data_IF_467250840128
#
_entry.id   IF_467250840128
#
_cell.length_a   1.000
_cell.length_b   1.000
_cell.length_c   1.000
_cell.angle_alpha   90.00
_cell.angle_beta   90.00
_cell.angle_gamma   90.00
#
_symmetry.space_group_name_H-M   'P 1'
#
loop_
_entity.id
_entity.type
_entity.pdbx_description
1 polymer ?
#
# COMPACT_ATOMS: atom_id res chain seq x y z
N UNK A 1 19.77 2.07 16.91
CA UNK A 1 19.34 1.97 15.95
C UNK A 1 19.96 2.61 15.28
N UNK A 2 20.60 2.24 13.65
CA UNK A 2 21.28 2.99 12.81
C UNK A 2 20.58 2.85 11.80
N UNK A 3 21.08 3.89 11.15
CA UNK A 3 20.77 4.12 9.55
C UNK A 3 20.90 2.43 8.76
N UNK A 4 20.50 2.35 7.94
CA UNK A 4 20.83 1.47 7.04
C UNK A 4 20.61 1.66 5.38
N UNK A 5 22.10 1.26 4.83
CA UNK A 5 21.94 1.83 3.31
C UNK A 5 21.70 0.33 2.59
N UNK A 6 20.84 0.36 1.16
CA UNK A 6 20.97 -0.73 0.24
C UNK A 6 20.13 -0.20 -0.99
N UNK A 7 20.78 -1.59 -1.94
CA UNK A 7 19.97 -1.18 -3.31
C UNK A 7 18.29 -2.00 -3.21
N UNK A 8 17.77 -1.65 -4.11
CA UNK A 8 16.54 -1.89 -3.63
C UNK A 8 16.27 -2.65 -5.46
N UNK A 9 15.64 -3.79 -5.51
CA UNK A 9 15.59 -4.49 -6.65
C UNK A 9 14.36 -4.81 -6.99
N UNK A 10 13.67 -4.70 -8.86
CA UNK A 10 12.62 -4.58 -9.52
C UNK A 10 12.93 -6.37 -10.48
N UNK A 11 12.01 -6.88 -10.59
CA UNK A 11 12.20 -7.79 -11.87
C UNK A 11 11.85 -7.32 -13.24
N UNK A 12 12.76 -7.41 -14.31
CA UNK A 12 12.72 -7.38 -15.88
C UNK A 12 11.83 -8.71 -16.41
N UNK A 13 11.52 -8.44 -17.25
CA UNK A 13 10.89 -9.58 -18.38
C UNK A 13 11.72 -11.21 -18.45
N UNK A 14 12.78 -11.23 -17.87
CA UNK A 14 13.96 -12.17 -18.20
C UNK A 14 14.14 -13.03 -16.97
N UNK A 15 12.85 -12.85 -15.78
CA UNK A 15 12.98 -12.92 -14.85
C UNK A 15 13.87 -12.69 -13.46
N UNK A 16 14.79 -12.10 -13.78
CA UNK A 16 16.23 -11.44 -13.07
C UNK A 16 15.53 -10.13 -12.87
N UNK A 17 16.59 -10.41 -11.54
CA UNK A 17 16.34 -8.75 -10.29
C UNK A 17 17.51 -8.16 -11.28
N UNK A 18 16.92 -6.26 -10.99
CA UNK A 18 18.14 -5.74 -11.21
C UNK A 18 17.94 -4.60 -10.09
N UNK A 19 18.60 -3.83 -9.53
CA UNK A 19 18.67 -2.56 -8.98
C UNK A 19 17.91 -1.65 -9.75
N UNK A 20 17.53 -1.16 -9.14
CA UNK A 20 16.60 0.32 -9.59
C UNK A 20 17.53 1.62 -9.83
N UNK A 21 16.99 2.32 -10.77
CA UNK A 21 18.23 3.52 -11.04
C UNK A 21 18.07 4.58 -10.41
N UNK A 22 18.95 5.64 -10.58
CA UNK A 22 18.06 6.69 -10.31
C UNK A 22 17.95 7.80 -12.00
N UNK A 23 18.16 8.95 -11.79
CA UNK A 23 17.41 9.81 -13.29
C UNK A 23 18.68 9.93 -14.08
N UNK A 24 19.77 9.10 -13.59
CA UNK A 24 21.46 8.84 -14.57
C UNK A 24 21.38 8.00 -15.21
N UNK A 25 20.97 6.65 -14.46
CA UNK A 25 21.06 5.61 -15.10
C UNK A 25 22.51 4.08 -14.02
N UNK A 26 22.69 5.51 -12.98
CA UNK A 26 23.04 4.95 -12.09
C UNK A 26 21.62 3.90 -10.50
N UNK A 27 23.14 2.64 -10.11
CA UNK A 27 22.28 2.28 -9.14
C UNK A 27 21.56 2.67 -8.18
N UNK A 28 20.54 3.24 -7.69
CA UNK A 28 19.95 3.97 -6.79
C UNK A 28 19.70 3.34 -5.30
N UNK A 29 21.23 3.92 -4.69
CA UNK A 29 21.06 3.95 -3.46
C UNK A 29 20.16 4.45 -2.44
N UNK A 30 19.38 3.33 -1.58
CA UNK A 30 18.89 3.99 -0.44
C UNK A 30 19.37 3.95 0.75
N UNK A 31 19.34 4.98 1.47
CA UNK A 31 19.61 5.16 2.99
C UNK A 31 17.88 5.24 3.90
N UNK A 32 17.62 4.14 4.79
CA UNK A 32 16.32 4.32 5.35
C UNK A 32 16.79 4.33 7.14
N UNK A 33 15.98 4.34 7.96
CA UNK A 33 15.61 4.63 9.44
C UNK A 33 14.90 3.15 9.34
N UNK A 34 15.32 2.06 9.67
CA UNK A 34 14.44 0.79 9.95
C UNK A 34 13.82 0.92 11.49
N UNK A 35 12.28 0.36 11.39
CA UNK A 35 12.07 0.40 12.33
C UNK A 35 11.23 -0.73 12.46
N UNK A 36 10.50 -1.13 11.76
CA UNK A 36 10.07 -2.53 12.04
C UNK A 36 9.63 -4.07 11.05
N UNK A 37 10.13 -5.07 11.31
CA UNK A 37 9.62 -6.05 9.66
C UNK A 37 8.29 -6.72 10.42
N UNK A 38 7.12 -6.53 9.34
CA UNK A 38 6.22 -6.86 9.37
C UNK A 38 5.93 -8.12 8.19
N UNK A 39 5.18 -8.99 8.54
CA UNK A 39 4.69 -10.50 7.05
C UNK A 39 3.29 -10.07 6.82
N UNK A 40 2.80 -9.78 5.37
CA UNK A 40 1.56 -9.43 4.75
C UNK A 40 1.70 -10.46 3.67
N UNK A 41 0.71 -11.58 3.66
CA UNK A 41 0.48 -12.16 2.21
C UNK A 41 1.81 -13.15 1.90
N UNK A 42 2.05 -14.11 2.88
CA UNK A 42 3.36 -14.84 2.37
C UNK A 42 4.57 -13.77 2.12
N UNK A 43 4.90 -12.52 2.43
CA UNK A 43 6.27 -11.72 2.10
C UNK A 43 6.20 -10.98 3.27
N UNK A 44 7.85 -10.53 3.55
CA UNK A 44 8.46 -9.76 4.60
C UNK A 44 8.57 -8.35 4.01
N UNK A 45 8.02 -7.68 4.47
CA UNK A 45 8.32 -5.99 4.49
C UNK A 45 9.25 -5.40 5.52
N UNK A 46 9.97 -4.04 5.41
CA UNK A 46 10.45 -3.31 6.27
C UNK A 46 9.94 -2.18 5.91
N UNK A 47 9.19 -2.06 7.26
CA UNK A 47 8.65 -0.81 7.73
C UNK A 47 9.80 0.33 8.25
N UNK A 48 9.99 1.24 7.40
CA UNK A 48 11.03 2.26 7.60
C UNK A 48 10.95 3.85 7.27
N UNK A 49 11.41 4.52 7.33
CA UNK A 49 11.19 5.62 7.11
C UNK A 49 12.67 6.38 5.67
N UNK A 50 12.24 6.08 4.42
CA UNK A 50 13.47 6.57 3.36
C UNK A 50 14.02 8.38 4.01
N UNK A 51 15.23 8.37 4.32
CA UNK A 51 15.95 9.63 4.97
C UNK A 51 15.66 10.94 3.57
N UNK A 52 15.41 10.55 2.57
CA UNK A 52 15.16 11.58 1.90
C UNK A 52 13.72 12.52 2.21
N UNK A 53 12.98 12.13 2.42
CA UNK A 53 11.04 11.87 2.86
C UNK A 53 10.97 12.10 4.54
N UNK A 54 9.72 13.15 4.74
CA UNK A 54 9.27 12.66 6.49
C UNK A 54 8.15 11.23 6.34
N UNK A 55 7.94 10.55 5.62
CA UNK A 55 6.86 9.72 5.42
C UNK A 55 7.23 8.49 5.71
N UNK A 56 6.36 7.54 6.10
CA UNK A 56 6.34 5.87 6.27
C UNK A 56 6.52 5.52 4.63
N UNK A 57 8.00 4.48 4.66
CA UNK A 57 7.84 3.31 3.18
C UNK A 57 7.89 2.47 3.66
N UNK A 58 7.77 1.39 3.08
CA UNK A 58 7.84 -0.12 2.87
C UNK A 58 8.31 -1.19 1.89
N UNK A 59 9.33 -1.67 2.50
CA UNK A 59 10.13 -2.60 1.05
C UNK A 59 10.29 -3.86 1.88
N UNK A 60 9.91 -4.53 0.44
CA UNK A 60 9.62 -5.79 0.54
C UNK A 60 11.26 -6.64 0.63
N UNK A 61 11.53 -7.18 1.58
CA UNK A 61 13.26 -7.68 2.10
C UNK A 61 13.78 -8.92 1.26
N UNK A 62 12.63 -9.31 0.26
CA UNK A 62 13.25 -10.49 -0.88
C UNK A 62 13.87 -10.29 -2.24
N UNK A 63 13.98 -8.18 -2.27
CA UNK A 63 14.78 -7.18 -3.05
C UNK A 63 15.43 -6.48 -2.82
N UNK A 64 15.74 -6.33 -1.47
CA UNK A 64 16.86 -5.93 -0.83
C UNK A 64 18.10 -6.32 -0.56
N UNK A 65 18.98 -5.93 -1.41
CA UNK A 65 20.95 -6.46 -1.67
C UNK A 65 21.48 -5.24 -1.33
N UNK A 66 22.91 -6.17 -0.95
CA UNK A 66 24.28 -4.84 -0.73
C UNK A 66 23.50 -4.30 0.64
N UNK A 67 23.11 -4.73 1.60
CA UNK A 67 22.98 -3.92 3.04
C UNK A 67 24.60 -3.46 3.67
N UNK A 68 24.39 -2.32 3.83
CA UNK A 68 25.55 -1.37 4.79
C UNK A 68 24.77 -0.98 5.74
N UNK A 69 25.51 -0.87 7.72
CA UNK A 69 24.82 -0.91 8.59
C UNK A 69 25.36 0.93 8.44
N UNK A 70 25.16 2.23 8.74
CA UNK A 70 25.78 3.69 8.79
C UNK A 70 26.16 3.49 10.17
N UNK A 71 27.33 4.79 10.19
CA UNK A 71 27.15 4.90 11.72
C UNK A 71 26.60 6.25 12.23
N UNK A 72 25.21 6.45 11.34
CA UNK A 72 24.23 7.21 11.82
C UNK A 72 23.08 6.82 12.67
N UNK A 73 22.72 7.35 13.67
CA UNK A 73 21.51 6.85 14.60
C UNK A 73 20.65 6.81 13.66
N UNK A 74 19.39 6.11 13.56
CA UNK A 74 18.15 6.03 13.14
C UNK A 74 17.15 7.30 13.71
N UNK A 75 16.90 8.27 13.00
CA UNK A 75 15.71 9.09 13.09
C UNK A 75 14.59 8.69 13.86
N UNK A 76 13.99 9.15 15.22
CA UNK A 76 12.91 8.41 15.87
C UNK A 76 11.78 8.62 15.29
N UNK A 77 11.18 7.71 15.69
CA UNK A 77 9.34 7.51 14.73
C UNK A 77 8.92 8.91 15.08
N UNK A 78 8.86 9.66 16.21
CA UNK A 78 8.16 10.91 16.31
C UNK A 78 8.37 11.49 15.34
N UNK A 79 9.80 12.20 14.63
CA UNK A 79 9.93 12.75 13.84
C UNK A 79 9.68 12.49 12.16
N UNK A 80 8.74 11.02 12.13
CA UNK A 80 8.42 10.61 10.82
C UNK A 80 6.56 11.04 10.48
N UNK A 81 6.46 11.38 9.69
CA UNK A 81 4.67 11.76 9.42
C UNK A 81 3.76 10.15 9.07
N UNK A 82 3.16 10.05 9.92
CA UNK A 82 1.84 8.79 10.52
C UNK A 82 2.80 8.02 11.64
N UNK A 83 4.02 8.02 11.95
CA UNK A 83 4.65 7.22 13.00
C UNK A 83 4.81 8.17 14.72
N UNK A 84 3.96 9.80 14.48
CA UNK A 84 4.16 10.75 15.73
C UNK A 84 3.93 9.51 17.26
N UNK A 85 3.02 8.93 17.00
CA UNK A 85 2.66 8.24 18.33
C UNK A 85 3.25 6.82 18.21
N UNK A 86 3.57 6.60 17.77
CA UNK A 86 4.78 5.27 17.33
C UNK A 86 4.17 4.34 16.61
N UNK A 87 4.43 2.71 15.77
CA UNK A 87 3.80 2.17 14.85
C UNK A 87 3.16 1.37 16.00
N UNK A 88 1.66 1.66 15.26
CA UNK A 88 0.67 0.42 15.51
C UNK A 88 0.35 -0.30 14.36
N UNK A 89 1.19 -1.54 14.57
CA UNK A 89 1.62 -2.45 13.25
C UNK A 89 -0.21 -2.82 12.90
N UNK A 90 -0.60 -3.25 13.55
CA UNK A 90 -2.28 -3.92 12.96
C UNK A 90 -2.93 -3.04 12.49
N UNK A 91 -3.06 -1.94 13.25
CA UNK A 91 -3.32 -0.86 11.86
C UNK A 91 -2.49 -0.14 11.12
N UNK A 92 -1.31 -0.42 10.76
CA UNK A 92 -0.61 0.04 9.83
C UNK A 92 -0.89 -0.99 8.69
N UNK A 93 -0.97 -2.25 8.64
CA UNK A 93 -0.91 -3.22 7.73
C UNK A 93 -2.65 -3.13 7.58
N UNK A 94 -3.75 -2.65 8.55
CA UNK A 94 -4.96 -2.62 7.84
C UNK A 94 -5.17 -1.11 6.50
N UNK A 95 -4.06 -0.36 7.28
CA UNK A 95 -4.40 0.74 6.38
C UNK A 95 -3.82 0.86 5.18
N UNK A 96 -2.38 -0.40 4.85
CA UNK A 96 -1.73 -0.48 3.64
C UNK A 96 -1.77 -1.61 3.25
N UNK A 97 -2.79 -2.30 2.57
CA UNK A 97 -3.13 -3.44 2.66
C UNK A 97 -2.19 -4.48 1.57
N UNK A 98 -1.68 -3.19 0.10
CA UNK A 98 -0.71 -3.79 0.08
C UNK A 98 1.00 -3.36 -0.13
N UNK A 99 0.94 -2.63 1.21
CA UNK A 99 1.93 -1.84 1.84
C UNK A 99 2.72 -0.96 0.70
N UNK A 100 1.86 -0.12 0.14
CA UNK A 100 1.95 1.11 -0.11
C UNK A 100 2.14 2.44 0.12
N UNK A 101 3.03 2.98 0.49
CA UNK A 101 3.34 4.09 0.88
C UNK A 101 2.28 5.32 0.34
N UNK A 102 2.07 6.33 0.92
CA UNK A 102 1.29 7.42 0.99
C UNK A 102 0.02 7.97 2.19
N UNK A 103 -0.59 8.54 1.58
CA UNK A 103 -1.76 8.81 3.02
C UNK A 103 -2.86 7.99 2.71
N UNK A 104 -3.14 7.62 4.02
CA UNK A 104 -4.32 6.96 3.88
C UNK A 104 -5.61 8.14 4.27
N UNK A 105 -6.58 7.82 3.43
CA UNK A 105 -8.24 8.27 3.75
C UNK A 105 -9.16 7.65 4.22
N UNK A 106 -10.12 8.02 4.86
CA UNK A 106 -11.62 7.54 5.01
C UNK A 106 -11.95 7.10 3.81
N UNK A 107 -12.10 5.82 3.42
CA UNK A 107 -12.99 5.64 2.36
C UNK A 107 -14.59 4.75 2.35
N UNK A 108 -15.33 5.35 1.88
CA UNK A 108 -16.45 4.29 1.98
C UNK A 108 -17.11 3.88 0.78
N UNK A 109 -17.64 2.82 0.92
CA UNK A 109 -18.54 2.45 -0.44
C UNK A 109 -19.06 1.84 -0.29
N UNK A 110 -19.68 0.48 -1.53
CA UNK A 110 -21.07 0.14 -1.10
C UNK A 110 -20.64 -1.76 -1.20
N UNK A 111 -20.70 -2.75 -0.95
CA UNK A 111 -20.54 -3.92 -1.41
C UNK A 111 -21.28 -5.58 -1.17
N UNK A 112 -21.17 -5.94 -2.04
CA UNK A 112 -22.24 -6.79 -1.89
C UNK A 112 -22.00 -7.85 -0.44
N UNK A 113 -22.85 -8.43 0.16
CA UNK A 113 -23.14 -9.09 1.44
C UNK A 113 -22.13 -10.21 1.75
N UNK A 114 -22.00 -11.15 0.58
CA UNK A 114 -21.00 -12.20 0.62
C UNK A 114 -19.59 -11.92 0.51
N UNK A 115 -19.62 -10.65 0.38
CA UNK A 115 -17.85 -10.26 0.31
C UNK A 115 -17.30 -9.91 1.90
N UNK A 116 -18.12 -9.96 2.87
CA UNK A 116 -18.18 -9.77 4.49
C UNK A 116 -17.25 -9.94 4.77
N UNK A 117 -17.02 -11.00 4.97
CA UNK A 117 -15.51 -11.99 5.37
C UNK A 117 -14.51 -11.40 4.78
N UNK A 118 -14.34 -11.57 4.00
CA UNK A 118 -13.05 -11.02 3.02
C UNK A 118 -12.87 -9.80 3.12
N UNK A 119 -13.89 -8.75 3.10
CA UNK A 119 -13.85 -7.27 3.44
C UNK A 119 -12.87 -7.19 4.45
N UNK A 120 -13.50 -7.93 5.89
CA UNK A 120 -12.86 -8.35 7.02
C UNK A 120 -11.32 -8.57 7.18
N UNK A 121 -11.07 -9.49 5.84
CA UNK A 121 -10.02 -9.98 6.26
C UNK A 121 -8.93 -9.35 5.45
N UNK A 122 -9.11 -8.31 4.46
CA UNK A 122 -8.54 -7.00 3.95
C UNK A 122 -7.94 -6.03 4.96
N UNK A 123 -9.09 -5.53 5.61
CA UNK A 123 -9.62 -4.18 6.49
C UNK A 123 -9.38 -4.32 7.60
N UNK A 124 -9.46 -5.59 8.44
CA UNK A 124 -9.73 -5.89 9.57
C UNK A 124 -10.74 -5.47 10.67
N UNK A 125 -10.97 -5.69 11.93
CA UNK A 125 -12.10 -5.41 12.24
C UNK A 125 -12.49 -3.91 12.78
N UNK A 126 -11.26 -2.94 12.68
CA UNK A 126 -11.71 -1.60 12.64
C UNK A 126 -12.44 -0.68 11.71
N UNK A 127 -13.45 -1.56 11.13
CA UNK A 127 -14.22 -1.47 9.92
C UNK A 127 -15.92 -0.86 10.41
N UNK A 128 -16.63 0.29 9.95
CA UNK A 128 -17.85 0.29 9.91
C UNK A 128 -18.87 0.19 8.67
N UNK A 129 -19.52 -0.58 9.13
CA UNK A 129 -20.77 -1.17 8.28
C UNK A 129 -22.17 -0.58 8.69
N UNK A 130 -22.79 0.19 7.82
CA UNK A 130 -24.34 0.93 7.44
C UNK A 130 -25.46 0.71 6.35
N UNK A 131 -26.06 1.05 6.64
CA UNK A 131 -27.35 0.70 5.37
C UNK A 131 -27.23 -0.14 4.74
N UNK A 132 -27.67 -1.30 5.11
CA UNK A 132 -27.69 -2.91 5.27
C UNK A 132 -29.10 -3.50 4.85
N UNK A 133 -28.79 -3.78 3.42
CA UNK A 133 -29.92 -4.51 2.80
C UNK A 133 -30.15 -5.79 2.63
N UNK A 134 -31.07 -6.74 1.58
CA UNK A 134 -31.03 -7.91 1.47
C UNK A 134 -29.40 -8.71 1.14
N UNK A 135 -29.03 -7.88 0.00
CA UNK A 135 -27.91 -7.72 -0.74
C UNK A 135 -26.46 -7.17 -0.45
N UNK A 136 -26.51 -6.18 -0.07
CA UNK A 136 -25.86 -5.12 0.14
C UNK A 136 -25.79 -4.55 1.36
N UNK A 137 -24.23 -3.49 1.57
CA UNK A 137 -24.20 -3.29 2.82
C UNK A 137 -22.84 -2.07 2.44
N UNK A 138 -22.87 -0.77 3.34
CA UNK A 138 -22.40 0.34 2.77
C UNK A 138 -20.61 0.33 4.10
N UNK A 139 -20.40 0.42 3.75
CA UNK A 139 -18.20 0.02 4.56
C UNK A 139 -17.84 1.27 4.57
N UNK A 140 -17.48 1.47 5.85
CA UNK A 140 -16.38 2.91 5.92
C UNK A 140 -15.08 2.15 6.53
N UNK A 141 -14.24 2.87 6.06
CA UNK A 141 -12.86 2.35 6.36
C UNK A 141 -11.85 3.33 6.26
N UNK A 142 -10.47 2.87 6.85
CA UNK A 142 -9.12 3.95 7.10
C UNK A 142 -8.38 3.11 6.08
N UNK A 143 -7.43 3.49 4.57
CA UNK A 143 -7.09 2.87 4.18
C UNK A 143 -6.16 3.64 2.78
N UNK A 144 -5.27 3.44 2.48
CA UNK A 144 -4.45 4.08 1.52
C UNK A 144 -4.93 3.91 0.15
N UNK A 145 -4.96 5.32 -0.49
CA UNK A 145 -5.82 5.49 -1.12
C UNK A 145 -5.41 4.63 -2.71
N UNK A 146 -4.22 4.27 -2.88
CA UNK A 146 -4.04 3.48 -4.32
C UNK A 146 -3.83 1.80 -3.98
N UNK A 147 -3.70 1.81 -2.80
CA UNK A 147 -4.04 0.73 -2.50
C UNK A 147 -6.05 0.05 -2.63
N UNK A 148 -6.38 1.19 -2.09
CA UNK A 148 -7.90 1.17 -1.81
C UNK A 148 -8.38 1.14 -4.18
N UNK A 149 -7.78 2.04 -4.38
CA UNK A 149 -7.94 1.57 -5.85
C UNK A 149 -7.74 0.69 -6.58
N UNK A 150 -6.90 -0.06 -6.29
CA UNK A 150 -6.55 -1.57 -6.85
C UNK A 150 -7.66 -2.67 -6.61
N UNK A 151 -7.89 -2.40 -5.54
CA UNK A 151 -8.11 -3.48 -4.19
C UNK A 151 -10.18 -3.45 -5.12
N UNK A 152 -10.78 -2.50 -5.42
CA UNK A 152 -12.17 -1.97 -5.78
C UNK A 152 -12.02 -2.37 -7.12
N UNK A 153 -10.65 -2.20 -7.54
CA UNK A 153 -10.90 -2.51 -9.50
C UNK A 153 -10.56 -4.31 -9.25
N UNK A 154 -9.96 -4.85 -8.82
CA UNK A 154 -10.51 -6.30 -8.35
C UNK A 154 -12.00 -6.86 -7.96
N UNK A 155 -12.46 -6.19 -7.35
CA UNK A 155 -13.87 -5.83 -7.49
C UNK A 155 -14.97 -5.41 -7.62
N UNK A 156 -14.73 -4.91 -8.92
CA UNK A 156 -15.24 -3.97 -9.41
C UNK A 156 -16.92 -4.28 -9.89
N UNK A 157 -17.04 -5.63 -10.38
CA UNK A 157 -18.74 -6.03 -10.63
C UNK A 157 -19.16 -5.97 -9.11
N UNK A 158 -18.49 -6.28 -7.81
CA UNK A 158 -19.29 -6.13 -6.67
C UNK A 158 -19.28 -5.17 -5.78
N UNK A 159 -18.42 -4.00 -5.86
CA UNK A 159 -17.68 -3.01 -5.03
C UNK A 159 -17.84 -1.87 -6.14
N UNK A 160 -18.91 -0.55 -5.29
CA UNK A 160 -18.71 0.54 -5.67
C UNK A 160 -18.13 1.25 -4.82
N UNK A 161 -17.14 2.24 -5.35
CA UNK A 161 -17.12 3.34 -4.16
C UNK A 161 -17.91 4.84 -4.02
N UNK A 162 -18.13 5.01 -3.14
CA UNK A 162 -19.02 6.22 -2.81
C UNK A 162 -17.78 7.57 -2.53
N UNK A 163 -16.93 7.68 -1.63
CA UNK A 163 -16.29 8.60 -1.47
C UNK A 163 -15.04 8.21 -1.23
N UNK A 164 -14.03 8.89 -1.40
CA UNK A 164 -13.75 10.16 -1.41
C UNK A 164 -14.11 10.91 -3.35
N UNK A 165 -14.01 11.68 -3.12
CA UNK A 165 -14.65 11.61 -5.07
C UNK A 165 -13.70 11.53 -5.93
N UNK A 166 -12.32 11.91 -5.13
CA UNK A 166 -10.71 11.70 -6.16
C UNK A 166 -10.64 10.83 -6.34
N UNK A 167 -11.13 9.62 -5.69
CA UNK A 167 -10.92 8.09 -5.90
C UNK A 167 -12.00 7.22 -6.46
N UNK A 168 -13.26 7.84 -6.74
CA UNK A 168 -13.99 7.55 -7.26
C UNK A 168 -13.47 8.04 -8.60
N UNK A 169 -13.60 8.95 -9.02
CA UNK A 169 -13.15 9.71 -10.58
C UNK A 169 -11.93 8.48 -10.88
N UNK A 170 -11.17 8.36 -10.08
CA UNK A 170 -10.08 7.65 -10.86
C UNK A 170 -10.83 6.16 -10.83
N UNK A 171 -11.39 5.24 -9.90
CA UNK A 171 -11.68 4.32 -10.35
C UNK A 171 -12.53 4.26 -11.56
N UNK A 172 -13.37 4.94 -11.90
CA UNK A 172 -13.92 5.25 -13.14
C UNK A 172 -13.44 5.50 -14.49
N UNK A 173 -12.11 6.24 -14.17
CA UNK A 173 -11.75 6.34 -14.95
C UNK A 173 -10.57 4.64 -15.72
N UNK A 174 -10.18 4.26 -14.51
CA UNK A 174 -9.54 2.92 -14.83
C UNK A 174 -10.47 2.11 -15.41
N UNK A 175 -11.75 1.68 -14.60
CA UNK A 175 -13.18 0.76 -15.71
C UNK A 175 -12.78 1.29 -16.86
N UNK A 176 -13.36 2.52 -17.01
CA UNK A 176 -13.22 3.12 -18.56
C UNK A 176 -11.99 2.50 -19.48
N UNK A 177 -10.97 2.38 -19.17
CA UNK A 177 -9.39 2.03 -19.78
C UNK A 177 -9.71 0.67 -20.02
N UNK A 178 -10.47 0.12 -19.08
CA UNK A 178 -10.47 -1.73 -19.16
C UNK A 178 -11.24 -1.69 -20.07
N UNK A 179 -12.56 -1.06 -20.03
CA UNK A 179 -13.28 -1.47 -20.68
C UNK A 179 -13.05 -1.12 -22.44
N UNK A 180 -12.12 -0.46 -23.13
CA UNK A 180 -11.30 0.17 -24.26
C UNK A 180 -10.83 -0.80 -24.50
N UNK A 181 -9.80 -1.77 -23.69
CA UNK A 181 -9.08 -2.39 -24.04
C UNK A 181 -9.65 -3.63 -24.66
N UNK A 182 -11.01 -3.82 -25.00
CA UNK A 182 -12.18 -5.12 -24.83
C UNK A 182 -12.91 -4.74 -26.28
N UNK A 183 -12.64 -3.47 -26.42
CA UNK A 183 -13.60 -2.76 -27.88
C UNK A 183 -12.67 -2.87 -29.18
N UNK A 184 -12.98 -3.76 -30.02
CA UNK A 184 -12.34 -4.05 -30.60
C UNK A 184 -11.28 -5.24 -31.31
N UNK A 185 -11.48 -6.32 -30.67
CA UNK A 185 -11.26 -7.87 -30.97
C UNK A 185 -12.25 -8.95 -31.39
N UNK A 186 -12.53 -8.17 -32.27
CA UNK A 186 -13.62 -9.18 -33.32
C UNK A 186 -13.38 -9.03 -34.73
#
# INVERSE_FOLDING_TARGET
GRQVAFYYNEYHTDMKMYPRENEKGEKRRYIINPYQIAAINGRYYLICNYDKYDNVANYRLDRITDIEILPVPVKPMKKVKGLENGLNLPKHMAEHIYMFTGESAAVTFRAKKYLVSEIIDWFGKDIKFSDETEDEVTVRVMVNLEAMRKWALQYAVHVKILSPGKLVDMVKEDIKKASEQYKGEH
#
